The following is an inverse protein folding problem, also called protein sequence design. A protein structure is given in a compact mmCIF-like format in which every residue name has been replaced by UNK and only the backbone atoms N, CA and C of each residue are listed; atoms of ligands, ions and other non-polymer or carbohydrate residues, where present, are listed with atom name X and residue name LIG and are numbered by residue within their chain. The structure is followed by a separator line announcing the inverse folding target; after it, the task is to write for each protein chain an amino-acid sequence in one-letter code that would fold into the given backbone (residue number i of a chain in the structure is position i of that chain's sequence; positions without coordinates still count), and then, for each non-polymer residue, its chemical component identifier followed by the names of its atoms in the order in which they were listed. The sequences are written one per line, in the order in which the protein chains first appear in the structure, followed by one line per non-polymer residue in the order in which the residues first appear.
data_IF_229827996194
#
_entry.id   IF_229827996194
#
_cell.length_a   1.000
_cell.length_b   1.000
_cell.length_c   1.000
_cell.angle_alpha   90.00
_cell.angle_beta   90.00
_cell.angle_gamma   90.00
#
_symmetry.space_group_name_H-M   'P 1'
#
loop_
_entity.id
_entity.type
_entity.pdbx_description
1 polymer ?
#
# COMPACT_ATOMS: atom_id res chain seq x y z
N UNK A 1 23.05 -3.95 -6.13
CA UNK A 1 22.25 -3.66 -7.26
C UNK A 1 23.08 -4.37 -8.94
N UNK A 2 22.02 -5.15 -9.73
CA UNK A 2 22.57 -5.19 -11.03
C UNK A 2 23.12 -4.11 -12.08
N UNK A 3 24.28 -3.67 -11.54
CA UNK A 3 24.64 -2.28 -11.72
C UNK A 3 24.94 -2.13 -13.48
N UNK A 4 25.51 -3.51 -13.51
CA UNK A 4 26.35 -3.47 -15.28
C UNK A 4 25.52 -3.50 -16.51
N UNK A 5 23.81 -3.79 -16.03
CA UNK A 5 22.84 -4.12 -16.88
C UNK A 5 22.18 -2.53 -16.87
N UNK A 6 22.19 -1.64 -16.27
CA UNK A 6 21.88 -0.38 -16.04
C UNK A 6 22.38 0.75 -16.65
N UNK A 7 22.78 0.61 -17.69
CA UNK A 7 23.71 2.08 -18.18
C UNK A 7 22.99 1.88 -19.36
N UNK A 8 23.76 2.97 -20.23
CA UNK A 8 23.23 2.69 -21.39
C UNK A 8 22.33 3.69 -22.14
N UNK A 9 21.68 4.38 -23.24
CA UNK A 9 21.02 4.85 -24.10
C UNK A 9 19.44 4.96 -23.45
N UNK A 10 19.46 3.70 -23.63
CA UNK A 10 18.22 2.72 -23.11
C UNK A 10 17.46 3.41 -21.90
N UNK A 11 18.43 3.89 -20.97
CA UNK A 11 17.62 3.91 -19.94
C UNK A 11 17.47 5.50 -19.45
N UNK A 12 17.40 6.23 -20.75
CA UNK A 12 16.93 7.72 -20.90
C UNK A 12 15.26 7.83 -20.92
N UNK A 13 14.68 8.70 -20.36
CA UNK A 13 13.38 9.29 -20.65
C UNK A 13 12.92 9.15 -22.02
N UNK A 14 13.80 9.71 -22.74
CA UNK A 14 13.40 9.69 -24.33
C UNK A 14 13.45 7.87 -24.62
N UNK A 15 13.96 7.41 -24.47
CA UNK A 15 13.64 6.36 -24.60
C UNK A 15 12.63 5.26 -24.29
N UNK A 16 12.00 6.02 -23.21
CA UNK A 16 10.31 5.22 -22.01
C UNK A 16 9.91 6.06 -23.41
N UNK A 17 9.93 7.41 -23.44
CA UNK A 17 9.08 7.84 -24.17
C UNK A 17 8.15 7.18 -25.95
N UNK A 18 9.52 6.98 -26.47
CA UNK A 18 9.60 6.15 -27.55
C UNK A 18 8.78 4.64 -27.38
N UNK A 19 8.91 4.19 -26.83
CA UNK A 19 8.21 2.70 -26.40
C UNK A 19 6.32 3.53 -26.09
N UNK A 20 6.42 4.36 -25.29
CA UNK A 20 4.90 4.66 -24.90
C UNK A 20 4.09 4.90 -26.41
N UNK A 21 5.28 6.00 -27.03
CA UNK A 21 4.45 6.10 -28.55
C UNK A 21 4.00 5.06 -29.68
N UNK A 22 4.87 3.98 -29.41
CA UNK A 22 4.83 2.61 -30.26
C UNK A 22 3.64 1.57 -29.40
N UNK A 23 2.56 1.86 -28.53
CA UNK A 23 1.94 1.31 -27.67
C UNK A 23 2.70 -0.05 -27.24
N UNK A 24 4.32 -0.22 -26.91
CA UNK A 24 4.82 -1.17 -26.68
C UNK A 24 5.10 -0.62 -25.25
N UNK A 25 4.71 -1.49 -24.03
CA UNK A 25 5.84 -0.69 -23.06
C UNK A 25 6.07 -2.11 -22.01
N UNK A 26 5.96 -3.04 -22.87
CA UNK A 26 6.81 -4.43 -22.35
C UNK A 26 7.91 -4.40 -21.81
N UNK A 27 8.98 -4.00 -23.24
CA UNK A 27 10.24 -3.46 -23.45
C UNK A 27 10.59 -2.55 -22.07
N UNK A 28 9.96 -1.88 -21.50
CA UNK A 28 10.36 -0.61 -20.46
C UNK A 28 10.08 -1.64 -18.98
N UNK A 29 9.36 -2.39 -19.10
CA UNK A 29 8.80 -3.30 -18.07
C UNK A 29 10.18 -3.89 -17.48
N UNK A 30 10.27 -4.74 -18.96
CA UNK A 30 11.30 -5.62 -18.79
C UNK A 30 12.54 -5.15 -18.53
N UNK A 31 13.27 -3.68 -18.72
CA UNK A 31 13.99 -3.09 -17.99
C UNK A 31 14.01 -2.50 -16.56
N UNK A 32 13.40 -1.82 -16.50
CA UNK A 32 13.17 -0.85 -15.58
C UNK A 32 12.61 -2.00 -14.04
N UNK A 33 11.80 -2.80 -14.54
CA UNK A 33 11.31 -3.83 -13.24
C UNK A 33 11.34 -5.04 -13.19
N UNK A 34 11.67 -5.66 -14.15
CA UNK A 34 11.99 -7.11 -13.68
C UNK A 34 13.62 -7.12 -13.30
N UNK A 35 14.52 -6.62 -13.56
CA UNK A 35 15.25 -6.64 -12.43
C UNK A 35 15.40 -6.46 -10.98
N UNK A 36 14.46 -5.49 -10.78
CA UNK A 36 14.20 -5.65 -9.26
C UNK A 36 12.89 -6.60 -8.89
N UNK A 37 12.20 -7.13 -9.53
CA UNK A 37 11.55 -8.19 -9.25
C UNK A 37 11.91 -9.46 -9.16
N UNK A 38 13.14 -10.12 -9.46
CA UNK A 38 13.91 -11.04 -9.34
C UNK A 38 15.22 -10.81 -8.30
N UNK A 39 15.73 -10.41 -7.81
CA UNK A 39 16.51 -9.83 -6.56
C UNK A 39 15.87 -9.11 -5.43
N UNK A 40 15.72 -9.72 -3.88
CA UNK A 40 15.14 -9.11 -2.97
C UNK A 40 15.65 -7.92 -2.66
N UNK A 41 17.49 -7.52 -3.02
CA UNK A 41 18.03 -6.51 -2.62
C UNK A 41 18.74 -5.55 -4.01
N UNK A 42 18.54 -4.57 -3.90
CA UNK A 42 17.56 -3.26 -3.48
C UNK A 42 15.79 -3.48 -4.02
N UNK A 43 15.45 -4.46 -3.36
CA UNK A 43 13.49 -4.00 -3.82
C UNK A 43 12.98 -2.92 -3.06
N UNK A 44 12.03 -2.59 -3.66
CA UNK A 44 11.04 -1.78 -3.29
C UNK A 44 9.68 -3.15 -3.00
N UNK A 45 9.82 -3.41 -1.41
CA UNK A 45 8.85 -4.55 -0.91
C UNK A 45 7.27 -3.44 -0.17
N UNK A 46 5.83 -4.10 -0.94
CA UNK A 46 5.08 -3.03 -0.86
C UNK A 46 4.94 -2.92 1.40
N UNK A 47 4.22 -2.17 1.81
CA UNK A 47 4.05 -2.31 3.11
C UNK A 47 2.66 -3.30 3.02
N UNK A 48 1.94 -3.33 4.30
CA UNK A 48 0.74 -3.31 4.10
C UNK A 48 -0.47 -2.37 3.81
N UNK A 49 -1.23 -3.45 3.48
CA UNK A 49 -3.00 -2.28 3.16
C UNK A 49 -3.64 -1.99 4.58
N UNK A 50 -4.06 -1.41 4.53
CA UNK A 50 -4.79 -0.78 5.57
C UNK A 50 -6.14 -0.81 5.01
N UNK A 51 -7.12 -1.54 5.21
CA UNK A 51 -8.76 -2.16 5.12
C UNK A 51 -9.52 -1.46 6.07
N UNK A 52 -10.85 -0.78 5.85
CA UNK A 52 -11.99 -0.72 6.50
C UNK A 52 -13.08 -1.26 5.48
N UNK A 53 -13.78 -2.34 6.56
CA UNK A 53 -14.58 -2.62 6.19
C UNK A 53 -15.93 -2.26 6.83
N UNK A 54 -16.80 -1.60 5.97
CA UNK A 54 -17.47 -0.80 6.93
C UNK A 54 -19.85 -1.08 6.05
N UNK A 55 -19.84 -1.76 6.24
CA UNK A 55 -21.60 -2.21 5.33
C UNK A 55 -22.18 -0.78 5.90
N UNK A 56 -22.17 0.16 5.95
CA UNK A 56 -22.39 1.39 5.89
C UNK A 56 -22.14 2.33 4.78
N UNK A 57 -21.01 2.02 4.33
CA UNK A 57 -20.10 2.47 3.13
C UNK A 57 -20.84 2.35 1.78
N UNK A 58 -21.52 3.31 1.10
CA UNK A 58 -21.88 2.85 -0.95
C UNK A 58 -20.61 3.52 -1.29
N UNK A 59 -20.97 4.07 -2.60
CA UNK A 59 -20.36 4.85 -3.04
C UNK A 59 -20.26 6.18 -2.76
N UNK A 60 -18.74 6.74 -2.89
CA UNK A 60 -18.60 8.53 -2.02
C UNK A 60 -19.61 9.18 -3.06
N UNK A 61 -20.02 10.31 -2.31
CA UNK A 61 -20.46 11.02 -3.22
C UNK A 61 -19.78 12.29 -3.72
N UNK A 62 -18.14 12.32 -2.77
CA UNK A 62 -17.36 13.69 -3.42
C UNK A 62 -16.10 13.14 -2.98
N UNK A 63 -15.11 13.15 -2.84
CA UNK A 63 -13.76 13.20 -2.62
C UNK A 63 -13.07 14.55 -2.81
N UNK A 64 -12.71 15.43 -1.87
CA UNK A 64 -11.91 16.54 -2.50
C UNK A 64 -10.26 16.34 -1.48
N UNK A 65 -9.65 16.65 -2.19
CA UNK A 65 -8.09 17.18 -1.71
C UNK A 65 -7.72 18.09 -1.80
N UNK A 66 -7.37 18.74 -0.16
CA UNK A 66 -6.72 20.11 -0.13
C UNK A 66 -5.42 20.08 -0.24
N UNK A 67 -5.16 21.21 -1.77
CA UNK A 67 -3.29 20.98 -1.61
C UNK A 67 -2.71 21.88 -0.44
N UNK A 68 -3.41 22.90 0.15
CA UNK A 68 -2.95 23.67 0.70
C UNK A 68 -2.11 23.02 2.10
N UNK A 69 -2.76 22.05 2.67
CA UNK A 69 -2.43 21.27 3.57
C UNK A 69 -2.59 19.90 3.65
N UNK A 70 -2.36 19.38 2.45
CA UNK A 70 -2.85 17.78 2.02
C UNK A 70 -3.43 17.19 2.59
N UNK A 71 -4.50 17.53 3.11
CA UNK A 71 -6.26 17.10 3.77
C UNK A 71 -7.02 16.53 2.29
N UNK A 72 -7.51 14.87 2.69
CA UNK A 72 -8.33 14.16 1.96
C UNK A 72 -9.39 14.20 2.66
N UNK A 73 -10.62 14.60 1.95
CA UNK A 73 -12.21 14.19 2.45
C UNK A 73 -12.70 13.68 1.52
N UNK A 74 -13.52 12.80 2.26
CA UNK A 74 -13.88 11.65 1.51
C UNK A 74 -15.49 11.70 2.19
N UNK A 75 -16.67 12.18 1.86
CA UNK A 75 -18.49 12.28 2.22
C UNK A 75 -18.99 11.15 1.14
N UNK A 76 -19.85 10.40 2.18
CA UNK A 76 -20.71 9.54 1.28
C UNK A 76 -22.27 10.23 1.68
N UNK A 77 -22.96 9.73 0.97
CA UNK A 77 -24.45 9.86 0.51
C UNK A 77 -25.31 10.14 2.07
N UNK A 78 -24.95 8.79 2.54
CA UNK A 78 -25.46 8.73 4.20
C UNK A 78 -24.83 9.54 5.38
N UNK A 79 -24.53 10.78 5.06
CA UNK A 79 -23.32 12.05 5.65
C UNK A 79 -22.26 11.00 6.71
N UNK A 80 -22.00 10.16 6.60
CA UNK A 80 -20.88 9.91 6.62
C UNK A 80 -19.39 10.46 6.10
N UNK A 81 -18.27 10.57 6.74
CA UNK A 81 -17.52 11.42 6.15
C UNK A 81 -15.85 10.77 6.63
N UNK A 82 -15.00 10.80 5.91
CA UNK A 82 -13.89 10.82 6.24
C UNK A 82 -13.22 11.59 6.31
N UNK A 83 -12.11 11.58 6.62
CA UNK A 83 -10.57 12.88 6.64
C UNK A 83 -9.60 12.02 7.14
N UNK A 84 -8.42 12.08 5.91
CA UNK A 84 -7.34 11.70 5.60
C UNK A 84 -5.68 12.58 5.23
N UNK A 85 -4.82 12.56 6.61
CA UNK A 85 -3.82 12.72 5.91
C UNK A 85 -2.54 11.90 6.18
N UNK A 86 -1.24 12.44 5.76
CA UNK A 86 -0.47 12.03 6.35
C UNK A 86 0.89 13.36 6.43
N UNK A 87 1.22 12.78 7.80
CA UNK A 87 2.06 13.74 8.23
C UNK A 87 3.83 14.22 7.28
N UNK A 88 4.06 15.20 7.51
CA UNK A 88 5.25 15.65 6.48
C UNK A 88 6.40 15.12 6.33
N UNK A 89 6.14 14.81 8.25
CA UNK A 89 7.94 14.81 8.68
C UNK A 89 8.33 13.47 9.33
N UNK A 90 7.05 12.94 9.87
CA UNK A 90 6.89 11.36 10.80
C UNK A 90 6.10 10.38 10.49
N UNK A 91 6.60 9.27 9.94
CA UNK A 91 6.03 8.22 9.46
C UNK A 91 4.49 7.71 10.39
N UNK A 92 3.55 8.31 9.96
CA UNK A 92 2.58 8.32 10.34
C UNK A 92 1.14 9.29 10.01
N UNK A 93 0.29 8.33 9.77
CA UNK A 93 -1.03 8.62 8.82
C UNK A 93 -2.26 8.70 9.85
N UNK A 94 -3.58 9.75 9.24
CA UNK A 94 -4.22 9.28 10.18
C UNK A 94 -5.58 9.33 9.41
N UNK A 95 -7.00 8.71 9.94
CA UNK A 95 -7.64 8.33 9.23
C UNK A 95 -9.45 8.40 10.59
N UNK A 96 -10.23 10.23 10.17
CA UNK A 96 -11.08 10.13 11.15
C UNK A 96 -12.72 10.11 10.00
N UNK A 97 -13.21 9.24 11.27
CA UNK A 97 -14.16 9.28 10.53
C UNK A 97 -15.64 9.97 11.42
N UNK A 98 -16.27 9.94 10.71
CA UNK A 98 -17.97 11.17 11.71
C UNK A 98 -18.95 10.43 11.21
N UNK A 99 -19.89 10.25 12.38
CA UNK A 99 -21.22 9.96 11.83
C UNK A 99 -21.50 8.41 11.51
N UNK A 100 -19.97 7.24 12.09
CA UNK A 100 -20.33 6.58 11.59
C UNK A 100 -20.96 5.34 12.81
N UNK A 101 -22.50 4.46 12.29
CA UNK A 101 -22.91 3.99 13.18
C UNK A 101 -22.86 2.58 13.05
N UNK A 102 -22.17 2.31 13.12
CA UNK A 102 -21.47 0.53 13.27
C UNK A 102 -20.01 1.05 13.67
N UNK A 103 -19.52 -0.46 14.78
CA UNK A 103 -17.96 -0.57 14.94
C UNK A 103 -16.50 -0.21 14.06
N UNK A 104 -16.32 0.54 14.25
CA UNK A 104 -14.69 0.46 13.41
C UNK A 104 -13.94 -0.61 13.29
N UNK A 105 -13.73 -1.61 12.44
CA UNK A 105 -13.63 -2.49 12.37
C UNK A 105 -11.67 -2.71 11.36
N UNK A 106 -10.62 -2.15 11.63
CA UNK A 106 -9.68 -1.83 10.59
C UNK A 106 -9.05 -3.22 10.27
N UNK A 107 -8.50 -3.62 9.13
CA UNK A 107 -7.91 -5.09 8.94
C UNK A 107 -6.39 -4.48 8.16
N UNK A 108 -5.73 -4.91 8.45
CA UNK A 108 -4.34 -5.12 8.20
C UNK A 108 -3.89 -6.42 7.00
N UNK A 109 -4.05 -5.97 5.78
CA UNK A 109 -3.52 -6.68 4.48
C UNK A 109 -2.21 -6.89 4.47
N UNK A 110 -1.57 -8.04 4.97
CA UNK A 110 -0.22 -8.56 4.66
C UNK A 110 0.46 -8.67 3.13
N UNK A 111 1.66 -7.79 2.55
CA UNK A 111 2.06 -8.44 1.00
C UNK A 111 2.40 -10.20 1.36
N UNK A 112 2.02 -11.19 0.29
CA UNK A 112 2.27 -12.33 0.02
C UNK A 112 3.26 -12.51 -0.54
N UNK A 113 4.47 -13.43 0.44
CA UNK A 113 5.40 -13.41 0.34
C UNK A 113 5.80 -15.25 0.12
N UNK A 114 4.80 -15.50 -0.22
CA UNK A 114 4.78 -17.66 0.23
C UNK A 114 3.32 -17.86 -0.58
N UNK A 115 3.17 -18.97 -0.72
CA UNK A 115 2.10 -19.73 -1.24
C UNK A 115 1.17 -19.81 -0.20
N UNK A 116 -0.16 -19.21 0.06
CA UNK A 116 -0.71 -19.62 0.92
C UNK A 116 -2.16 -20.36 0.32
N UNK A 117 -2.22 -21.56 0.51
CA UNK A 117 -3.43 -22.54 0.34
C UNK A 117 -3.38 -22.39 -1.07
N UNK A 118 -5.03 -22.29 -1.56
CA UNK A 118 -5.56 -22.51 -3.07
C UNK A 118 -5.15 -20.81 -3.56
N UNK A 119 -4.70 -19.96 -3.21
CA UNK A 119 -4.53 -18.53 -3.25
C UNK A 119 -3.74 -18.02 -4.98
N UNK A 120 -4.56 -17.16 -5.30
CA UNK A 120 -3.90 -16.76 -7.07
C UNK A 120 -2.45 -16.45 -6.34
N UNK A 121 -1.67 -16.54 -7.75
CA UNK A 121 -0.09 -16.28 -7.19
C UNK A 121 0.32 -14.57 -7.02
N UNK A 122 -0.69 -14.07 -7.08
CA UNK A 122 -0.16 -12.51 -6.69
C UNK A 122 -0.79 -12.25 -5.51
N UNK A 123 -0.08 -10.92 -4.61
CA UNK A 123 0.05 -10.48 -3.38
C UNK A 123 -1.40 -9.02 -3.43
N UNK A 124 -2.35 -9.79 -2.72
CA UNK A 124 -3.46 -9.01 -2.64
C UNK A 124 -2.95 -7.46 -1.98
N UNK A 125 -1.91 -6.85 -1.85
CA UNK A 125 -1.77 -5.62 -1.73
C UNK A 125 -0.81 -4.77 -3.16
N UNK A 126 0.24 -5.76 -3.73
CA UNK A 126 0.49 -4.93 -4.79
C UNK A 126 -0.07 -5.79 -6.43
N UNK A 127 -1.13 -7.47 -6.17
CA UNK A 127 -0.84 -7.55 -7.38
C UNK A 127 0.09 -8.27 -8.03
N UNK A 128 1.23 -8.05 -7.53
CA UNK A 128 2.06 -8.79 -8.28
C UNK A 128 2.99 -10.26 -7.45
N UNK A 129 3.21 -11.27 -8.12
CA UNK A 129 3.92 -12.14 -7.61
C UNK A 129 5.53 -11.70 -7.01
N UNK A 130 5.40 -11.59 -5.75
CA UNK A 130 6.53 -11.31 -4.92
C UNK A 130 7.14 -12.61 -4.17
N UNK A 131 6.78 -13.92 -4.81
CA UNK A 131 7.18 -14.83 -4.23
C UNK A 131 8.82 -15.27 -4.48
N UNK A 132 9.05 -15.08 -5.48
CA UNK A 132 11.11 -14.96 -6.02
C UNK A 132 11.83 -13.69 -5.10
N UNK A 133 10.98 -12.82 -4.62
CA UNK A 133 11.81 -12.39 -3.84
C UNK A 133 12.24 -12.83 -2.72
N UNK A 134 12.05 -13.92 -2.35
CA UNK A 134 12.58 -14.82 -1.39
C UNK A 134 12.62 -14.55 -0.13
N UNK A 135 11.73 -13.39 0.75
CA UNK A 135 11.48 -12.51 1.93
C UNK A 135 10.46 -13.56 2.82
N UNK A 136 11.08 -13.64 3.68
CA UNK A 136 9.74 -14.75 4.59
C UNK A 136 8.73 -13.64 4.91
N UNK A 137 7.41 -14.70 5.67
CA UNK A 137 6.24 -13.95 5.65
C UNK A 137 5.44 -13.24 6.58
N UNK A 138 5.44 -12.07 6.65
CA UNK A 138 5.41 -11.01 7.58
C UNK A 138 4.48 -11.51 8.44
N UNK A 139 4.10 -11.47 9.82
CA UNK A 139 3.23 -11.13 10.75
C UNK A 139 2.39 -10.09 11.02
N UNK A 140 0.63 -10.42 11.04
CA UNK A 140 0.06 -9.59 11.89
C UNK A 140 -0.57 -9.84 12.98
N UNK A 141 -0.44 -9.12 13.79
CA UNK A 141 -0.94 -9.37 15.63
C UNK A 141 -1.86 -8.46 15.59
N UNK A 142 -2.83 -8.82 16.16
CA UNK A 142 -4.46 -7.78 17.16
C UNK A 142 -3.77 -8.03 18.18
N UNK A 143 -4.02 -7.00 18.89
CA UNK A 143 -4.65 -6.29 20.15
C UNK A 143 -5.46 -6.17 20.66
N UNK A 144 -6.36 -5.72 21.33
CA UNK A 144 -7.66 -5.01 21.56
C UNK A 144 -8.01 -3.89 20.33
N UNK A 145 -6.88 -2.77 20.61
CA UNK A 145 -7.50 -1.96 19.34
C UNK A 145 -6.25 -1.36 18.83
N UNK A 146 -5.22 -2.49 18.75
CA UNK A 146 -4.21 -2.28 17.63
C UNK A 146 -3.80 -3.12 17.19
N UNK A 147 -3.42 -2.87 15.87
CA UNK A 147 -3.14 -3.82 14.47
C UNK A 147 -1.32 -3.83 14.32
N UNK A 148 -0.61 -4.95 14.75
CA UNK A 148 0.59 -4.62 14.43
C UNK A 148 1.28 -5.92 13.06
N UNK A 149 1.60 -5.30 11.66
CA UNK A 149 2.01 -5.89 10.58
C UNK A 149 3.64 -5.92 10.72
N UNK A 150 4.39 -6.65 11.23
CA UNK A 150 6.10 -7.00 11.20
C UNK A 150 6.29 -7.78 10.03
N UNK A 151 7.52 -6.87 8.97
CA UNK A 151 7.98 -7.69 7.86
C UNK A 151 9.68 -7.08 8.06
N UNK A 152 10.48 -8.51 7.71
CA UNK A 152 11.97 -9.08 7.72
C UNK A 152 12.24 -8.49 6.63
N UNK A 153 13.10 -7.58 6.05
CA UNK A 153 13.51 -7.20 4.62
C UNK A 153 15.34 -8.28 4.67
N UNK A 154 15.91 -7.36 3.56
CA UNK A 154 17.14 -7.80 3.60
C UNK A 154 18.07 -7.70 4.64
N UNK A 155 18.92 -8.53 5.24
CA UNK A 155 19.70 -8.54 6.33
C UNK A 155 19.47 -8.54 7.71
N UNK A 156 19.85 -7.24 8.36
CA UNK A 156 19.13 -6.73 9.27
C UNK A 156 18.20 -5.67 9.37
N UNK A 157 17.47 -5.76 8.18
CA UNK A 157 16.09 -4.32 8.07
C UNK A 157 14.93 -5.04 8.44
N UNK A 158 14.23 -4.89 9.40
CA UNK A 158 12.98 -4.82 8.97
C UNK A 158 11.94 -3.37 9.56
N UNK A 159 11.16 -3.88 9.39
CA UNK A 159 10.08 -2.46 9.72
C UNK A 159 8.22 -3.09 10.35
N UNK A 160 7.99 -2.10 11.14
CA UNK A 160 6.44 -2.74 11.07
C UNK A 160 5.88 -1.57 10.91
N UNK A 161 4.02 -1.99 10.56
CA UNK A 161 3.02 -0.75 10.23
C UNK A 161 2.46 -0.92 11.37
N UNK A 162 2.08 -0.39 12.17
CA UNK A 162 0.96 -0.21 13.65
C UNK A 162 -0.02 0.52 13.33
N UNK A 163 -1.30 0.16 13.07
CA UNK A 163 -2.53 0.93 13.45
C UNK A 163 -2.89 1.00 14.68
N UNK A 164 -3.55 2.00 15.67
CA UNK A 164 -4.01 1.95 16.91
C UNK A 164 -5.62 2.43 16.45
N UNK A 165 -6.58 2.41 17.27
CA UNK A 165 -7.88 3.57 16.48
C UNK A 165 -8.76 3.20 18.36
N UNK A 166 -9.21 4.26 17.88
CA UNK A 166 -10.85 4.06 19.30
C UNK A 166 -11.66 4.97 18.26
N UNK A 167 -13.06 4.43 19.04
CA UNK A 167 -14.29 4.84 18.71
C UNK A 167 -14.81 6.17 20.09
N UNK A 168 -15.57 6.92 19.69
CA UNK A 168 -15.83 7.59 20.62
C UNK A 168 -17.09 7.79 20.21
N UNK A 169 -17.93 7.50 21.09
CA UNK A 169 -19.31 7.37 21.10
C UNK A 169 -19.93 8.93 21.43
N UNK A 170 -20.29 9.86 20.41
CA UNK A 170 -20.52 11.15 20.78
C UNK A 170 -22.01 11.02 20.75
N UNK A 171 -22.76 11.71 21.79
CA UNK A 171 -24.40 11.14 22.14
C UNK A 171 -24.34 12.65 21.30
N UNK A 172 -25.45 11.75 19.68
CA UNK A 172 -26.26 13.10 19.16
C UNK A 172 -27.20 14.04 19.98
#
# INVERSE_FOLDING_TARGET
RPTDSLSGDNYRFSWVKEQIQKKDYLPVQKKFDWPYDNMPTPSKIPGAALEFSLSELEEPSNVHLYLNNALCEVTWQNGIRMQTFVHATKPLGWFIFTNLKTTLEPRLIAPMYTKFGKSKEVSPVSGQDLRRLGYEQGTVIRKSNQLVFHQKGHGDFSYDVVVNWKQENTPL
#
